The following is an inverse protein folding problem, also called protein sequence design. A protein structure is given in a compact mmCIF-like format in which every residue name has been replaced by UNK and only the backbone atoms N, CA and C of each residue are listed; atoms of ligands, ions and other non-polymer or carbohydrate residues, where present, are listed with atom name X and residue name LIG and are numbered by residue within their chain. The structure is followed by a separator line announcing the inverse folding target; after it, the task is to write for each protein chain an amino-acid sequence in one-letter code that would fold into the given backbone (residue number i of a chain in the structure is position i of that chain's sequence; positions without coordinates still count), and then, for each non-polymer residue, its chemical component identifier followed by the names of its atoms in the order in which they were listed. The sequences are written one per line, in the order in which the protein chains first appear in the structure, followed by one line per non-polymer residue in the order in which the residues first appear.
data_IF_431709689015
#
_entry.id   IF_431709689015
#
_cell.length_a   1.000
_cell.length_b   1.000
_cell.length_c   1.000
_cell.angle_alpha   90.00
_cell.angle_beta   90.00
_cell.angle_gamma   90.00
#
_symmetry.space_group_name_H-M   'P 1'
#
loop_
_entity.id
_entity.type
_entity.pdbx_description
1 polymer ?
#
# COMPACT_ATOMS: atom_id res chain seq x y z
N UNK A 1 6.79 7.24 -11.48
CA UNK A 1 5.81 7.27 -10.75
C UNK A 1 6.27 6.97 -9.53
N UNK A 2 6.44 7.66 -8.36
CA UNK A 2 7.10 7.71 -7.02
C UNK A 2 6.46 6.65 -6.40
N UNK A 3 6.79 6.21 -5.12
CA UNK A 3 6.33 5.46 -4.12
C UNK A 3 5.47 6.09 -3.63
N UNK A 4 5.48 7.48 -3.35
CA UNK A 4 4.58 8.26 -2.68
C UNK A 4 3.09 8.84 -3.39
N UNK A 5 2.91 8.35 -4.67
CA UNK A 5 1.70 7.94 -5.69
C UNK A 5 1.39 6.59 -5.63
N UNK A 6 1.88 5.54 -5.06
CA UNK A 6 1.37 4.08 -4.73
C UNK A 6 0.81 3.86 -3.55
N UNK A 7 0.80 4.98 -2.82
CA UNK A 7 -0.15 4.87 -1.36
C UNK A 7 -1.72 4.96 -1.54
N UNK A 8 -2.17 4.26 -0.88
CA UNK A 8 -3.49 4.36 -0.94
C UNK A 8 -4.51 4.73 0.48
N UNK A 9 -3.77 4.63 1.35
CA UNK A 9 -4.24 5.29 2.56
C UNK A 9 -4.71 6.70 2.28
N UNK A 10 -4.16 7.85 1.78
CA UNK A 10 -4.50 9.38 1.57
C UNK A 10 -5.34 9.58 1.22
N UNK A 11 -5.90 8.52 0.43
CA UNK A 11 -7.19 8.86 -0.60
C UNK A 11 -8.61 8.24 -0.10
N UNK A 12 -7.91 6.90 0.64
CA UNK A 12 -9.22 6.46 0.87
C UNK A 12 -9.69 7.27 2.69
N UNK A 13 -8.55 8.19 3.17
CA UNK A 13 -8.74 8.80 4.40
C UNK A 13 -9.81 10.19 4.05
N UNK A 14 -9.10 10.95 2.87
CA UNK A 14 -10.08 11.75 2.43
C UNK A 14 -11.34 11.56 2.00
N UNK A 15 -11.56 10.25 1.17
CA UNK A 15 -13.39 9.68 0.75
C UNK A 15 -13.67 9.20 1.89
N UNK A 16 -13.03 8.79 3.03
CA UNK A 16 -13.99 8.69 4.40
C UNK A 16 -14.35 9.91 5.27
N UNK A 17 -13.74 11.06 4.96
CA UNK A 17 -13.62 12.44 5.47
C UNK A 17 -15.15 13.47 4.95
N UNK A 18 -14.80 13.00 3.40
CA UNK A 18 -15.50 13.72 2.53
C UNK A 18 -17.44 13.33 2.88
N UNK A 19 -17.24 11.95 2.93
CA UNK A 19 -18.80 11.19 3.06
C UNK A 19 -19.28 11.80 4.01
N UNK A 20 -18.02 12.09 5.07
CA UNK A 20 -18.69 12.71 6.77
C UNK A 20 -19.00 14.00 6.65
N UNK A 21 -18.82 14.71 5.57
CA UNK A 21 -18.90 16.23 5.29
C UNK A 21 -18.38 17.03 6.24
N UNK A 22 -16.69 16.23 6.83
CA UNK A 22 -16.03 16.59 7.38
C UNK A 22 -14.82 17.52 6.85
N UNK A 23 -14.56 19.03 7.20
CA UNK A 23 -13.26 19.71 7.07
C UNK A 23 -12.53 18.89 7.87
N UNK A 24 -11.03 19.24 7.14
CA UNK A 24 -9.91 18.39 8.06
C UNK A 24 -9.96 18.93 9.22
N UNK A 25 -10.14 20.33 9.57
CA UNK A 25 -10.09 20.86 10.75
C UNK A 25 -11.01 20.73 11.38
N UNK A 26 -12.34 20.37 11.28
CA UNK A 26 -13.27 19.44 12.16
C UNK A 26 -12.67 18.01 12.58
N UNK A 27 -12.09 17.30 11.32
CA UNK A 27 -11.39 15.94 11.75
C UNK A 27 -10.43 16.30 12.58
N UNK A 28 -9.70 17.14 12.83
CA UNK A 28 -8.53 17.39 13.91
C UNK A 28 -9.02 17.65 15.31
N UNK A 29 -10.19 18.25 15.67
CA UNK A 29 -10.87 18.84 16.63
C UNK A 29 -11.42 17.20 16.94
N UNK A 30 -11.82 16.55 16.38
CA UNK A 30 -12.62 15.46 16.85
C UNK A 30 -11.20 14.41 17.21
N UNK A 31 -10.23 14.14 16.83
CA UNK A 31 -9.29 13.51 17.33
C UNK A 31 -8.08 14.38 18.27
N UNK A 32 -8.36 15.51 18.61
CA UNK A 32 -7.31 16.36 19.37
C UNK A 32 -6.17 16.16 19.49
N UNK A 33 -6.01 16.41 17.59
CA UNK A 33 -5.03 16.55 16.85
C UNK A 33 -4.67 18.06 16.27
N UNK A 34 -3.39 18.61 15.82
CA UNK A 34 -3.37 19.74 15.17
C UNK A 34 -3.83 19.46 13.96
N UNK A 35 -4.52 20.49 12.95
CA UNK A 35 -5.04 20.29 11.68
C UNK A 35 -3.66 19.99 10.63
N UNK A 36 -2.99 20.13 10.93
CA UNK A 36 -1.30 20.24 10.16
C UNK A 36 -1.07 18.80 9.90
N UNK A 37 -1.19 17.67 11.06
CA UNK A 37 -1.50 16.46 11.09
C UNK A 37 -2.07 15.50 10.14
N UNK A 38 -3.61 15.97 10.27
CA UNK A 38 -4.62 15.87 9.34
C UNK A 38 -4.00 15.82 7.69
N UNK A 39 -4.06 17.47 7.40
CA UNK A 39 -2.98 17.22 6.64
C UNK A 39 -2.00 16.57 5.67
N UNK A 40 -1.41 16.45 6.53
CA UNK A 40 -0.22 15.36 6.40
C UNK A 40 -0.23 14.01 5.99
N UNK A 41 -1.19 13.72 6.52
CA UNK A 41 -1.76 12.09 6.36
C UNK A 41 -2.75 11.88 5.22
N UNK A 42 -3.60 13.04 4.92
CA UNK A 42 -3.96 12.98 3.56
C UNK A 42 -3.10 13.08 2.45
N UNK A 43 -1.86 13.66 2.64
CA UNK A 43 -0.97 14.23 1.58
C UNK A 43 0.28 12.86 1.89
N UNK A 44 0.06 11.83 2.51
CA UNK A 44 0.99 11.05 2.49
C UNK A 44 2.00 11.44 3.02
N UNK A 45 2.13 12.52 3.55
CA UNK A 45 3.65 12.73 4.38
C UNK A 45 4.08 12.35 5.51
N UNK A 46 3.12 11.24 6.35
CA UNK A 46 3.42 10.79 7.14
C UNK A 46 4.10 9.48 7.13
N UNK A 47 4.51 8.80 7.81
CA UNK A 47 5.10 7.49 7.85
C UNK A 47 3.71 6.45 7.96
N UNK A 48 4.18 5.34 8.44
CA UNK A 48 3.21 4.06 8.57
C UNK A 48 2.18 4.92 9.45
N UNK A 49 0.59 4.48 9.52
CA UNK A 49 -0.23 4.79 10.13
C UNK A 49 0.08 3.44 11.26
N UNK A 50 -0.54 3.91 12.75
CA UNK A 50 -0.24 3.19 14.05
C UNK A 50 -1.53 2.66 13.76
N UNK A 51 -1.40 1.61 14.37
CA UNK A 51 -3.02 0.94 15.03
C UNK A 51 -3.72 2.03 15.99
N UNK A 52 -2.91 2.73 16.93
CA UNK A 52 -3.88 3.28 18.13
C UNK A 52 -4.55 4.80 16.69
N UNK A 53 -3.45 5.35 16.15
CA UNK A 53 -4.43 6.25 15.23
C UNK A 53 -5.30 5.51 14.67
N UNK A 54 -5.37 4.69 13.95
CA UNK A 54 -6.13 3.89 13.09
C UNK A 54 -7.73 3.74 13.94
N UNK A 55 -7.30 3.49 14.91
CA UNK A 55 -9.20 3.51 15.69
C UNK A 55 -9.24 4.53 15.98
N UNK A 56 -8.79 5.72 16.40
CA UNK A 56 -9.30 6.65 16.77
C UNK A 56 -9.81 7.71 15.49
N UNK A 57 -9.00 7.24 14.29
CA UNK A 57 -9.61 7.79 13.12
C UNK A 57 -11.17 7.16 12.61
N UNK A 58 -11.34 5.89 12.92
CA UNK A 58 -12.52 5.28 12.49
C UNK A 58 -13.52 5.45 13.44
N UNK A 59 -13.52 6.08 15.08
CA UNK A 59 -13.93 6.29 15.85
C UNK A 59 -14.53 7.59 15.15
N UNK A 60 -13.87 8.78 15.71
CA UNK A 60 -14.01 10.28 14.93
C UNK A 60 -14.62 10.19 13.84
N UNK A 61 -14.48 9.26 12.84
CA UNK A 61 -15.65 9.32 11.40
C UNK A 61 -16.73 8.39 11.59
N UNK A 62 -16.57 7.13 12.58
CA UNK A 62 -17.85 7.04 12.33
C UNK A 62 -18.06 5.46 11.82
N UNK A 63 -16.86 4.77 11.39
CA UNK A 63 -16.96 4.01 10.26
C UNK A 63 -17.34 3.03 10.63
N UNK A 64 -18.14 1.99 9.65
CA UNK A 64 -18.72 0.48 10.11
C UNK A 64 -17.47 -0.17 10.05
N UNK A 65 -17.69 -1.33 10.15
CA UNK A 65 -16.69 -1.84 10.15
C UNK A 65 -15.54 -3.13 9.26
N UNK A 66 -16.80 -2.85 7.95
CA UNK A 66 -16.21 -2.81 6.74
C UNK A 66 -15.52 -1.69 6.10
N UNK A 67 -16.02 -0.29 6.71
CA UNK A 67 -15.21 0.66 5.94
C UNK A 67 -13.67 0.70 6.92
N UNK A 68 -13.64 0.31 7.92
CA UNK A 68 -12.63 0.31 8.76
C UNK A 68 -11.91 -0.93 8.21
N UNK A 69 -12.14 -1.77 8.05
CA UNK A 69 -11.27 -3.19 6.97
C UNK A 69 -10.81 -2.38 6.02
N UNK A 70 -11.42 -1.77 5.44
CA UNK A 70 -10.56 -0.95 3.99
C UNK A 70 -10.03 -0.19 4.67
N UNK A 71 -9.98 0.66 5.35
CA UNK A 71 -8.80 1.83 6.15
C UNK A 71 -7.77 1.44 6.37
N UNK A 72 -7.73 -0.18 7.17
CA UNK A 72 -6.66 -0.95 8.19
C UNK A 72 -5.80 -1.34 7.01
N UNK A 73 -6.16 -1.65 5.56
CA UNK A 73 -5.96 -2.34 4.39
C UNK A 73 -5.36 -1.60 3.95
N UNK A 74 -5.25 -0.64 3.66
CA UNK A 74 -4.88 0.55 3.11
C UNK A 74 -3.88 0.99 3.57
N UNK A 75 -3.27 0.96 4.88
CA UNK A 75 -3.01 1.13 5.90
C UNK A 75 -1.62 0.28 5.76
N UNK A 76 -1.92 -0.77 6.05
CA UNK A 76 -0.92 -2.12 5.66
C UNK A 76 -0.64 -2.29 4.51
N UNK A 77 -1.32 -2.11 3.60
CA UNK A 77 -0.96 -1.65 2.31
C UNK A 77 0.69 -0.76 1.99
N UNK A 78 0.47 0.35 2.49
CA UNK A 78 0.95 1.62 2.45
C UNK A 78 2.60 1.33 2.98
N UNK A 79 2.31 0.66 4.24
CA UNK A 79 3.36 0.35 5.26
C UNK A 79 4.31 -0.49 4.62
N UNK A 80 3.71 -1.47 3.88
CA UNK A 80 4.61 -3.23 2.80
C UNK A 80 5.23 -2.06 2.02
N UNK A 81 4.50 -0.87 1.62
CA UNK A 81 5.10 -0.49 -0.30
C UNK A 81 6.64 0.56 0.44
N UNK A 82 6.00 1.33 1.57
CA UNK A 82 7.08 2.26 1.77
C UNK A 82 8.39 1.32 2.04
N UNK A 83 8.47 0.15 2.94
CA UNK A 83 9.52 -1.00 3.21
C UNK A 83 9.97 -1.57 2.23
N UNK A 84 9.07 -1.91 1.01
CA UNK A 84 9.83 -2.25 -0.32
C UNK A 84 10.45 -0.96 -0.87
N UNK A 85 10.42 0.03 -1.26
CA UNK A 85 10.73 1.19 -1.41
C UNK A 85 12.47 1.56 -1.08
N UNK A 86 11.92 1.55 0.67
CA UNK A 86 13.24 1.80 0.90
C UNK A 86 14.64 0.95 1.48
N UNK A 87 14.43 -0.54 0.86
CA UNK A 87 15.14 -1.81 1.34
C UNK A 87 15.26 -2.04 -0.20
N UNK A 88 14.92 -1.85 -1.26
CA UNK A 88 14.30 -2.10 -2.73
C UNK A 88 14.31 -1.43 -4.10
N UNK A 89 14.02 -0.54 -3.49
CA UNK A 89 13.80 0.98 -4.75
C UNK A 89 12.30 0.87 -5.29
N UNK A 90 12.25 1.66 -6.16
CA UNK A 90 10.75 2.36 -6.36
C UNK A 90 10.04 1.05 -7.46
N UNK A 91 11.18 0.36 -8.13
CA UNK A 91 10.28 -0.77 -9.10
C UNK A 91 9.69 -1.81 -8.04
N UNK A 92 10.57 -2.12 -7.20
CA UNK A 92 9.55 -3.36 -5.87
C UNK A 92 8.80 -2.56 -5.26
N UNK A 93 9.00 -1.43 -5.14
CA UNK A 93 7.30 -0.80 -4.26
C UNK A 93 6.59 -0.76 -5.48
N UNK A 94 6.31 -0.63 -6.64
CA UNK A 94 5.47 -1.16 -7.82
C UNK A 94 4.78 -2.48 -7.66
N UNK A 95 5.75 -3.21 -7.72
CA UNK A 95 5.29 -4.81 -7.74
C UNK A 95 4.87 -5.15 -6.68
N UNK A 96 5.14 -4.58 -5.48
CA UNK A 96 4.49 -4.97 -3.89
C UNK A 96 3.53 -4.75 -3.89
N UNK A 97 3.01 -3.17 -4.29
CA UNK A 97 1.70 -2.90 -4.11
C UNK A 97 0.60 -3.37 -5.64
N UNK A 98 1.32 -3.40 -6.31
CA UNK A 98 0.26 -4.61 -8.02
C UNK A 98 0.06 -5.91 -7.05
N UNK A 99 0.97 -6.50 -6.65
CA UNK A 99 0.65 -7.95 -5.77
C UNK A 99 -0.81 -7.74 -4.99
N UNK A 100 0.01 -6.87 -3.81
CA UNK A 100 -1.12 -6.58 -2.77
C UNK A 100 -2.57 -6.40 -3.26
N UNK A 101 -2.60 -5.44 -4.06
CA UNK A 101 -4.06 -5.53 -4.75
C UNK A 101 -4.29 -6.26 -5.51
N UNK A 102 -3.72 -7.55 -5.87
CA UNK A 102 -4.27 -8.06 -7.35
C UNK A 102 -4.23 -9.14 -5.54
N UNK A 103 -4.13 -9.84 -4.47
CA UNK A 103 -4.47 -10.34 -3.51
C UNK A 103 -6.02 -10.03 -3.03
N UNK A 104 -6.15 -8.97 -2.77
CA UNK A 104 -7.38 -8.15 -2.36
C UNK A 104 -7.99 -8.07 -3.23
N UNK A 105 -8.12 -8.04 -4.76
CA UNK A 105 -9.18 -8.08 -5.49
C UNK A 105 -9.89 -9.49 -6.37
N UNK A 106 -8.47 -10.22 -6.54
CA UNK A 106 -8.99 -11.88 -7.29
C UNK A 106 -9.00 -12.53 -6.12
N UNK A 107 -9.94 -13.38 -7.48
CA UNK A 107 -10.40 -15.27 -6.69
C UNK A 107 -9.12 -15.69 -6.09
N UNK A 108 -9.22 -16.73 -5.33
CA UNK A 108 -7.96 -17.31 -4.80
C UNK A 108 -7.65 -18.57 -6.36
N UNK A 109 -8.29 -18.54 -7.16
CA UNK A 109 -7.91 -19.40 -8.25
C UNK A 109 -7.09 -18.35 -9.24
N UNK A 110 -7.41 -17.25 -9.38
CA UNK A 110 -7.10 -16.15 -10.17
C UNK A 110 -5.73 -15.48 -9.84
N UNK A 111 -5.68 -15.60 -8.29
CA UNK A 111 -4.08 -15.52 -8.02
C UNK A 111 -3.05 -16.67 -7.81
N UNK A 112 -3.64 -18.05 -7.67
CA UNK A 112 -2.58 -18.96 -8.51
C UNK A 112 -2.34 -18.98 -9.58
N UNK A 113 -2.92 -18.47 -10.61
CA UNK A 113 -3.18 -18.34 -12.06
C UNK A 113 -1.91 -16.75 -12.01
N UNK A 114 -1.83 -15.91 -11.25
CA UNK A 114 -0.83 -15.20 -11.45
C UNK A 114 0.66 -15.29 -10.70
N UNK A 115 0.48 -16.35 -9.56
CA UNK A 115 1.70 -16.77 -9.10
C UNK A 115 2.53 -17.89 -9.97
N UNK A 116 1.75 -18.55 -10.32
CA UNK A 116 2.01 -19.39 -11.69
C UNK A 116 3.03 -18.58 -12.82
N UNK A 117 1.96 -17.85 -13.44
CA UNK A 117 2.86 -16.95 -14.49
C UNK A 117 3.73 -16.06 -13.91
N UNK A 118 3.82 -15.15 -12.80
CA UNK A 118 5.55 -14.93 -12.38
C UNK A 118 6.43 -16.02 -11.95
N UNK A 119 6.23 -16.95 -11.66
CA UNK A 119 6.91 -18.32 -10.93
C UNK A 119 7.74 -18.60 -12.57
N UNK A 120 7.12 -19.10 -13.40
CA UNK A 120 7.07 -19.16 -15.47
C UNK A 120 8.19 -18.41 -15.23
N UNK A 121 7.71 -16.70 -15.91
CA UNK A 121 8.76 -15.95 -16.27
C UNK A 121 9.88 -15.62 -15.17
N UNK A 122 10.22 -15.71 -13.82
CA UNK A 122 11.56 -15.44 -13.39
C UNK A 122 11.90 -16.87 -13.40
N UNK A 123 11.84 -18.02 -13.31
CA UNK A 123 12.63 -19.56 -13.67
C UNK A 123 13.13 -19.41 -15.17
N UNK A 124 12.22 -18.80 -16.21
CA UNK A 124 12.70 -18.51 -17.77
C UNK A 124 14.00 -18.12 -17.57
N UNK A 125 13.46 -16.76 -16.66
CA UNK A 125 15.08 -15.84 -16.91
C UNK A 125 16.36 -16.20 -16.23
N UNK A 126 15.92 -17.05 -15.03
CA UNK A 126 17.01 -17.55 -14.52
C UNK A 126 17.87 -18.72 -15.38
N UNK A 127 17.21 -19.26 -16.04
CA UNK A 127 17.57 -20.26 -16.61
C UNK A 127 18.72 -19.87 -18.02
N UNK A 128 17.73 -18.98 -18.89
CA UNK A 128 18.81 -18.03 -19.45
C UNK A 128 19.85 -17.45 -19.08
N UNK A 129 19.81 -16.70 -18.00
CA UNK A 129 21.34 -16.24 -17.46
C UNK A 129 22.15 -17.30 -17.11
N UNK A 130 21.84 -18.82 -16.60
CA UNK A 130 22.16 -19.20 -16.06
C UNK A 130 23.11 -19.64 -17.29
N UNK A 131 22.49 -19.86 -18.59
CA UNK A 131 23.43 -20.15 -19.79
C UNK A 131 24.48 -19.23 -20.12
N UNK A 132 23.62 -18.00 -20.28
CA UNK A 132 24.94 -17.01 -20.67
C UNK A 132 26.37 -16.98 -20.07
N UNK A 133 25.74 -16.97 -18.21
CA UNK A 133 26.84 -17.11 -17.65
C UNK A 133 27.98 -18.17 -17.78
N UNK A 134 27.64 -19.66 -18.10
CA UNK A 134 28.14 -20.48 -18.44
C UNK A 134 29.52 -20.43 -19.68
N UNK A 135 29.03 -19.08 -20.46
CA UNK A 135 29.57 -18.99 -21.70
C UNK A 135 30.67 -18.31 -21.46
N UNK A 136 30.94 -17.35 -19.88
CA UNK A 136 31.59 -16.28 -19.39
C UNK A 136 33.08 -17.30 -19.03
N UNK A 137 32.91 -18.07 -18.62
CA UNK A 137 34.22 -19.04 -17.66
C UNK A 137 34.90 -19.52 -18.90
N UNK A 138 34.68 -19.56 -20.06
CA UNK A 138 35.84 -20.47 -21.14
C UNK A 138 37.48 -19.17 -21.17
N UNK A 139 38.32 -20.29 -20.76
CA UNK A 139 39.64 -19.82 -20.45
C UNK A 139 40.29 -19.24 -21.51
#
# INVERSE_FOLDING_TARGET
MSATQLLLFPDALVSARQRRALSQRHLAVEMQMDPSHVCALEKGRKGAVTPALLERLAKALGLSAEERAGLEWAAVHDQVVLCARDHAGEDAARMVSLGLQAQRALSTEEQQGVRALLFQLVSAKRALTSLAGGHSMSP
#
